data_IF_913232181056
#
_entry.id   IF_913232181056
#
_cell.length_a   1.000
_cell.length_b   1.000
_cell.length_c   1.000
_cell.angle_alpha   90.00
_cell.angle_beta   90.00
_cell.angle_gamma   90.00
#
_symmetry.space_group_name_H-M   'P 1'
#
loop_
_entity.id
_entity.type
_entity.pdbx_description
1 polymer ?
#
# COMPACT_ATOMS: atom_id res chain seq x y z
N UNK A 1 -3.53 9.99 6.77
CA UNK A 1 -4.56 10.40 6.48
C UNK A 1 -5.46 9.67 7.96
N UNK A 2 -6.14 10.76 8.80
CA UNK A 2 -6.90 10.87 9.77
C UNK A 2 -8.03 11.19 9.12
N UNK A 3 -9.15 10.05 9.24
CA UNK A 3 -10.35 10.54 9.59
C UNK A 3 -11.43 11.23 7.82
N UNK A 4 -10.91 11.12 7.26
CA UNK A 4 -11.54 11.33 6.20
C UNK A 4 -11.40 9.80 5.18
N UNK A 5 -12.95 9.18 4.80
CA UNK A 5 -13.23 8.09 3.98
C UNK A 5 -12.25 8.39 2.28
N UNK A 6 -11.27 7.32 2.30
CA UNK A 6 -10.87 7.46 1.01
C UNK A 6 -11.41 5.61 0.40
N UNK A 7 -11.65 6.13 -1.12
CA UNK A 7 -12.33 5.28 -1.68
C UNK A 7 -14.08 4.90 -0.95
N UNK A 8 -14.49 3.84 -1.50
CA UNK A 8 -14.17 2.93 -2.76
C UNK A 8 -13.37 3.11 -4.16
N UNK A 9 -12.60 2.96 -4.46
CA UNK A 9 -12.42 2.77 -6.04
C UNK A 9 -12.74 2.11 -6.65
N UNK A 10 -12.85 2.60 -8.22
CA UNK A 10 -13.71 1.72 -8.68
C UNK A 10 -12.49 0.88 -10.12
N UNK A 11 -11.53 1.34 -10.03
CA UNK A 11 -10.25 1.34 -10.87
C UNK A 11 -8.96 1.71 -10.19
N UNK A 12 -7.57 0.88 -10.21
CA UNK A 12 -6.84 2.00 -10.14
C UNK A 12 -6.46 2.89 -10.70
N UNK A 13 -6.93 3.37 -11.47
CA UNK A 13 -6.75 4.58 -12.29
C UNK A 13 -7.40 6.01 -11.79
N UNK A 14 -8.79 5.21 -10.65
CA UNK A 14 -9.06 6.49 -9.80
C UNK A 14 -8.52 6.52 -8.71
N UNK A 15 -7.77 5.43 -8.10
CA UNK A 15 -7.03 5.01 -7.03
C UNK A 15 -5.67 6.02 -7.52
N UNK A 16 -5.23 6.37 -8.32
CA UNK A 16 -4.24 6.78 -8.77
C UNK A 16 -4.28 8.31 -9.21
N UNK A 17 -5.07 8.68 -9.67
CA UNK A 17 -5.69 10.05 -10.14
C UNK A 17 -6.24 11.01 -8.27
N UNK A 18 -6.54 10.07 -7.54
CA UNK A 18 -6.51 10.02 -6.13
C UNK A 18 -4.96 10.69 -5.12
N UNK A 19 -4.34 9.95 -5.91
CA UNK A 19 -2.94 9.61 -5.49
C UNK A 19 -1.69 10.97 -5.80
N UNK A 20 -2.40 11.41 -6.93
CA UNK A 20 -1.47 12.48 -8.30
C UNK A 20 -2.37 14.15 -7.36
N UNK A 21 -3.27 13.98 -6.71
CA UNK A 21 -4.11 15.17 -6.83
C UNK A 21 -3.29 16.18 -5.64
N UNK A 22 -2.15 16.17 -4.63
CA UNK A 22 -1.27 16.52 -4.36
C UNK A 22 -0.40 17.67 -5.28
N UNK A 23 -0.27 16.99 -6.54
CA UNK A 23 0.90 17.29 -7.16
C UNK A 23 0.30 17.90 -8.63
N UNK A 24 -1.27 18.47 -8.67
CA UNK A 24 -2.12 18.97 -9.64
C UNK A 24 -1.87 20.93 -9.25
N UNK A 25 -1.32 20.97 -7.89
CA UNK A 25 -1.10 22.29 -7.69
C UNK A 25 0.35 23.25 -8.08
N UNK A 26 1.38 22.26 -8.74
CA UNK A 26 2.87 22.51 -9.49
C UNK A 26 2.74 22.33 -10.51
N UNK A 27 3.30 23.19 -11.40
CA UNK A 27 3.77 22.87 -12.85
C UNK A 27 4.54 21.27 -13.02
N UNK A 28 3.70 20.51 -13.91
CA UNK A 28 4.23 19.46 -13.86
C UNK A 28 6.27 19.29 -14.69
N UNK A 29 6.45 18.90 -14.29
CA UNK A 29 8.27 18.77 -14.45
C UNK A 29 7.99 17.76 -15.22
N UNK A 30 9.55 17.07 -15.66
CA UNK A 30 9.11 16.00 -17.02
C UNK A 30 9.13 14.54 -15.78
N UNK A 31 9.52 14.49 -14.21
CA UNK A 31 9.26 13.74 -13.39
C UNK A 31 7.76 13.65 -12.96
N UNK A 32 7.26 14.40 -12.73
CA UNK A 32 5.82 14.38 -12.89
C UNK A 32 4.75 13.25 -13.92
N UNK A 33 5.50 13.89 -15.36
CA UNK A 33 4.47 13.07 -16.76
C UNK A 33 5.63 11.88 -16.71
N UNK A 34 6.47 11.14 -16.79
CA UNK A 34 7.21 9.94 -16.17
C UNK A 34 6.61 9.03 -15.38
N UNK A 35 6.35 9.71 -14.39
CA UNK A 35 5.42 8.83 -13.21
C UNK A 35 4.17 8.96 -13.33
N UNK A 36 2.91 9.73 -13.88
CA UNK A 36 1.84 9.40 -14.39
C UNK A 36 2.07 8.38 -15.47
N UNK A 37 2.80 8.57 -16.71
CA UNK A 37 2.69 7.76 -17.47
C UNK A 37 3.07 5.98 -17.34
N UNK A 38 3.86 5.96 -16.15
CA UNK A 38 4.57 4.91 -15.53
C UNK A 38 3.17 4.66 -14.88
N UNK A 39 2.23 5.30 -13.99
CA UNK A 39 1.18 4.95 -13.62
C UNK A 39 -0.01 4.11 -13.99
N UNK A 40 0.03 4.95 -15.14
CA UNK A 40 -1.13 4.49 -16.44
C UNK A 40 -1.06 3.03 -17.35
N UNK A 41 0.20 2.75 -16.90
CA UNK A 41 1.07 1.35 -17.47
C UNK A 41 0.02 0.16 -16.78
N UNK A 42 0.22 0.01 -15.73
CA UNK A 42 -0.50 -0.65 -14.64
C UNK A 42 -2.23 -1.03 -14.14
N UNK A 43 -2.98 -1.94 -14.36
CA UNK A 43 -4.29 -2.36 -13.88
C UNK A 43 -4.55 -3.07 -12.89
N UNK A 44 -3.96 -2.96 -11.82
CA UNK A 44 -4.51 -4.27 -10.67
C UNK A 44 -5.86 -3.84 -9.98
N UNK A 45 -6.07 -5.11 -9.70
CA UNK A 45 -7.60 -5.76 -9.10
C UNK A 45 -7.68 -4.09 -7.81
N UNK A 46 -8.51 -4.01 -8.15
CA UNK A 46 -9.13 -3.61 -6.29
C UNK A 46 -9.78 -4.29 -5.43
N UNK A 47 -9.33 -4.78 -4.65
CA UNK A 47 -9.35 -5.60 -3.55
C UNK A 47 -10.11 -5.13 -2.12
N UNK A 48 -10.78 -5.57 -0.98
CA UNK A 48 -10.67 -5.06 0.31
C UNK A 48 -9.58 -5.41 0.82
N UNK A 49 -8.20 -4.45 1.30
CA UNK A 49 -7.20 -4.79 2.30
C UNK A 49 -7.43 -3.99 3.22
N UNK A 50 -6.30 -4.18 4.62
CA UNK A 50 -6.20 -3.87 6.20
C UNK A 50 -5.37 -2.71 5.79
N UNK A 51 -4.18 -2.60 4.93
CA UNK A 51 -3.67 -0.92 5.01
C UNK A 51 -2.54 -0.86 6.06
N UNK A 52 -2.91 -1.43 6.92
CA UNK A 52 -1.77 -1.54 8.05
C UNK A 52 -1.84 -2.55 8.29
N UNK A 53 -1.18 -3.49 7.93
CA UNK A 53 -0.97 -5.15 8.26
C UNK A 53 0.37 -5.08 9.15
N UNK A 54 0.41 -5.29 10.53
CA UNK A 54 1.84 -5.06 10.98
C UNK A 54 1.92 -6.60 11.67
N UNK A 55 2.77 -6.74 12.60
CA UNK A 55 2.98 -7.72 13.46
C UNK A 55 2.05 -7.52 14.69
N UNK A 56 1.87 -6.31 15.01
CA UNK A 56 1.22 -5.80 16.05
C UNK A 56 -0.40 -6.16 16.27
N UNK A 57 -0.83 -6.47 14.58
CA UNK A 57 -2.18 -7.06 14.33
C UNK A 57 -2.50 -7.61 13.84
N UNK A 58 -1.47 -8.65 14.06
CA UNK A 58 -1.78 -10.11 14.14
C UNK A 58 -2.18 -10.73 15.49
N UNK A 59 -3.01 -11.70 15.70
CA UNK A 59 -3.03 -12.10 16.75
C UNK A 59 -2.92 -13.88 16.88
N UNK A 60 -1.95 -14.13 17.56
CA UNK A 60 -1.65 -15.69 17.36
C UNK A 60 -1.64 -15.87 18.92
N UNK A 61 -1.90 -17.50 18.46
CA UNK A 61 -2.42 -18.53 19.83
C UNK A 61 -0.80 -18.94 20.22
N UNK A 62 -0.68 -18.33 21.51
CA UNK A 62 0.79 -18.78 21.64
C UNK A 62 1.08 -20.54 22.05
N UNK A 63 0.43 -21.63 22.47
CA UNK A 63 0.74 -23.11 22.06
C UNK A 63 0.29 -23.29 21.37
N UNK A 64 -0.62 -23.00 19.94
CA UNK A 64 -0.82 -23.41 18.75
C UNK A 64 0.05 -23.17 17.06
N UNK A 65 0.52 -21.67 18.01
CA UNK A 65 1.07 -20.90 16.63
C UNK A 65 -0.33 -20.32 15.53
N UNK A 66 -1.61 -20.81 15.64
CA UNK A 66 -2.02 -20.46 14.97
C UNK A 66 -2.70 -19.20 15.06
N UNK A 67 -2.88 -18.10 13.75
CA UNK A 67 -3.46 -17.21 13.72
C UNK A 67 -4.92 -16.92 14.46
N UNK A 68 -5.50 -16.23 14.84
CA UNK A 68 -6.46 -16.20 16.07
C UNK A 68 -7.14 -14.86 15.68
N UNK A 69 -6.93 -14.14 14.83
CA UNK A 69 -7.64 -12.80 14.84
C UNK A 69 -6.37 -11.72 13.64
N UNK A 70 -7.16 -10.64 12.78
CA UNK A 70 -6.51 -9.75 12.27
C UNK A 70 -6.87 -8.70 12.98
N UNK A 71 -6.94 -7.23 13.88
CA UNK A 71 -7.43 -6.47 14.49
C UNK A 71 -6.37 -5.45 13.65
N UNK A 72 -7.48 -3.64 14.60
CA UNK A 72 -7.15 -2.71 13.51
C UNK A 72 -7.27 -2.15 12.52
N UNK A 73 -8.36 -2.52 11.46
CA UNK A 73 -9.21 -2.12 10.34
C UNK A 73 -9.43 -0.48 10.22
N UNK A 74 -8.70 0.31 11.38
CA UNK A 74 -9.64 1.73 11.26
C UNK A 74 -8.84 2.14 9.65
N UNK A 75 -7.74 1.63 8.93
CA UNK A 75 -7.13 2.42 7.96
C UNK A 75 -7.25 1.17 7.00
N UNK A 76 -8.59 0.30 6.69
CA UNK A 76 -8.51 -0.24 5.71
C UNK A 76 -9.70 0.18 4.68
N UNK A 77 -9.83 -0.08 3.47
CA UNK A 77 -10.25 0.19 2.10
C UNK A 77 -10.67 -1.11 1.13
N UNK A 78 -10.81 -0.15 0.15
CA UNK A 78 -10.67 -1.03 -1.22
C UNK A 78 -9.26 -0.03 -2.10
N UNK A 79 -8.22 -0.96 -2.03
CA UNK A 79 -7.39 -0.87 -2.41
C UNK A 79 -6.69 -1.35 -3.68
N UNK A 80 -5.40 -1.28 -4.91
CA UNK A 80 -5.04 -1.93 -5.23
C UNK A 80 -4.34 -3.56 -4.72
N UNK A 81 -4.47 -4.27 -5.48
CA UNK A 81 -4.10 -5.57 -4.39
C UNK A 81 -2.41 -5.59 -4.12
N UNK A 82 -2.04 -4.84 -4.93
CA UNK A 82 -0.36 -4.56 -4.24
C UNK A 82 0.13 -3.66 -3.38
N UNK A 83 -1.46 -2.59 -3.29
CA UNK A 83 -1.19 -1.76 -1.49
C UNK A 83 -0.99 -2.65 -0.22
N UNK A 84 -1.28 -3.57 -0.29
CA UNK A 84 -1.17 -4.38 1.27
C UNK A 84 -0.02 -4.77 1.50
N UNK A 85 0.81 -5.51 0.75
CA UNK A 85 2.29 -5.64 0.99
C UNK A 85 3.40 -4.50 1.10
N UNK A 86 2.50 -3.51 0.00
CA UNK A 86 3.56 -2.23 0.08
C UNK A 86 3.37 -1.73 1.90
N UNK A 87 2.03 -1.61 2.20
CA UNK A 87 1.92 -1.36 3.46
C UNK A 87 2.68 -2.06 4.82
N UNK A 88 2.59 -3.35 4.28
CA UNK A 88 2.91 -4.41 5.81
C UNK A 88 4.83 -4.01 5.99
N UNK A 89 5.40 -3.53 4.88
CA UNK A 89 6.52 -2.90 4.91
C UNK A 89 6.96 -1.78 5.65
N UNK A 90 6.11 -0.87 5.55
CA UNK A 90 6.03 0.43 5.76
C UNK A 90 6.94 1.15 6.72
N UNK A 91 7.55 1.95 6.90
CA UNK A 91 8.48 2.23 7.54
C UNK A 91 9.38 1.44 8.43
N UNK A 92 9.49 1.14 9.68
CA UNK A 92 10.00 0.52 10.54
C UNK A 92 10.55 -0.98 9.95
N UNK A 93 9.25 -1.60 9.71
CA UNK A 93 8.68 -2.88 9.23
C UNK A 93 9.37 -3.93 8.58
N UNK A 94 10.00 -2.99 7.48
CA UNK A 94 11.25 -3.50 6.55
C UNK A 94 12.67 -4.22 7.07
N UNK A 95 12.78 -3.88 8.51
CA UNK A 95 14.05 -3.49 9.10
C UNK A 95 13.77 -5.22 10.20
N UNK A 96 12.24 -5.97 10.25
CA UNK A 96 12.14 -7.05 10.55
C UNK A 96 12.15 -7.96 9.67
N UNK A 97 13.91 -8.63 9.65
CA UNK A 97 13.97 -9.43 8.76
C UNK A 97 13.14 -10.89 8.35
N UNK A 98 12.76 -10.80 9.58
CA UNK A 98 11.55 -12.21 9.67
C UNK A 98 10.10 -11.99 9.14
N UNK A 99 10.03 -10.74 9.26
CA UNK A 99 8.58 -10.37 9.02
C UNK A 99 8.42 -10.02 7.17
N UNK A 100 9.64 -9.28 7.07
CA UNK A 100 9.70 -9.22 5.25
C UNK A 100 9.61 -10.67 4.93
N UNK A 101 10.52 -12.00 4.93
CA UNK A 101 10.00 -13.02 4.56
C UNK A 101 9.19 -13.74 4.65
N UNK A 102 8.49 -13.50 5.81
CA UNK A 102 6.93 -13.84 6.43
C UNK A 102 5.82 -13.16 5.04
N UNK A 103 6.27 -12.18 4.49
CA UNK A 103 5.18 -11.31 3.63
C UNK A 103 5.78 -11.95 2.32
N UNK A 104 6.76 -11.93 1.68
CA UNK A 104 7.40 -12.74 0.85
C UNK A 104 6.94 -14.09 0.58
N UNK A 105 7.01 -14.95 1.45
CA UNK A 105 6.02 -16.46 1.84
C UNK A 105 4.56 -16.79 1.52
N UNK A 106 3.81 -15.12 2.26
CA UNK A 106 2.29 -15.13 1.69
C UNK A 106 1.76 -14.37 1.53
N UNK A 107 2.51 -13.21 0.65
CA UNK A 107 1.68 -12.40 -0.53
C UNK A 107 2.37 -12.53 -1.69
N UNK A 108 1.55 -12.38 -2.80
CA UNK A 108 2.28 -11.57 -4.04
C UNK A 108 3.23 -10.51 -3.96
N UNK A 109 4.88 -10.79 -4.67
CA UNK A 109 5.44 -9.46 -4.10
C UNK A 109 5.13 -8.65 -5.33
N UNK A 110 5.06 -7.05 -5.05
CA UNK A 110 4.83 -6.23 -6.38
C UNK A 110 5.93 -5.03 -6.32
N UNK A 111 7.43 -5.45 -6.22
CA UNK A 111 8.50 -4.82 -6.17
C UNK A 111 8.97 -3.83 -7.39
N UNK A 112 8.55 -3.89 -8.49
CA UNK A 112 7.99 -2.96 -9.45
C UNK A 112 7.52 -1.01 -9.12
N UNK A 113 6.26 -1.03 -8.03
CA UNK A 113 5.84 -0.14 -7.88
C UNK A 113 6.63 0.84 -6.42
N UNK A 114 7.84 0.01 -6.43
CA UNK A 114 8.43 0.38 -4.91
C UNK A 114 9.40 2.01 -4.84
N UNK A 115 9.95 1.93 -5.81
CA UNK A 115 10.60 3.45 -6.67
C UNK A 115 9.50 4.49 -6.54
N UNK A 116 8.92 4.30 -7.45
CA UNK A 116 7.20 5.21 -7.39
C UNK A 116 7.20 5.98 -6.23
N UNK A 117 6.65 5.14 -5.62
CA UNK A 117 5.72 5.77 -4.53
C UNK A 117 6.73 6.39 -3.11
N UNK A 118 7.82 5.26 -3.04
CA UNK A 118 9.12 6.33 -2.11
C UNK A 118 9.39 7.48 -2.60
N UNK A 119 9.13 7.96 -3.85
CA UNK A 119 9.46 9.23 -4.31
C UNK A 119 8.23 10.08 -4.47
N UNK A 120 7.19 9.76 -4.21
CA UNK A 120 5.71 10.09 -4.35
C UNK A 120 5.78 10.65 -2.66
N UNK A 121 6.54 10.03 -1.79
CA UNK A 121 6.35 10.41 -0.22
C UNK A 121 7.50 11.50 -0.03
N UNK A 122 8.42 11.05 -1.02
CA UNK A 122 9.41 12.62 -0.42
C UNK A 122 8.95 13.53 -1.75
N UNK A 123 8.24 14.08 -2.10
CA UNK A 123 7.63 15.17 -2.75
C UNK A 123 6.39 15.18 -2.12
N UNK A 124 5.51 15.20 -1.36
CA UNK A 124 4.49 15.25 -0.87
C UNK A 124 4.41 16.17 0.78
#
# INVERSE_FOLDING_TARGET
MHGRPCGPWESEADFNAFLLKPLDKRKPGDWQREFRDTLAGYNHRIVFSHADLSPDNVMVDKETGKVTGIIDWEMAGWWPEYWEYRKAMYGGRSSLSWWTKLLEDVMETHWEKWGLESDLENFV
#
